data_IF_039170797443
#
_entry.id   IF_039170797443
#
_cell.length_a   1.000
_cell.length_b   1.000
_cell.length_c   1.000
_cell.angle_alpha   90.00
_cell.angle_beta   90.00
_cell.angle_gamma   90.00
#
_symmetry.space_group_name_H-M   'P 1'
#
loop_
_entity.id
_entity.type
_entity.pdbx_description
1 polymer ?
#
# COMPACT_ATOMS: atom_id res chain seq x y z
N UNK A 1 -25.46 28.84 -22.03
CA UNK A 1 -24.99 27.97 -21.53
C UNK A 1 -23.53 28.24 -20.97
N UNK A 2 -23.16 28.04 -19.76
CA UNK A 2 -21.63 28.36 -19.41
C UNK A 2 -20.91 27.11 -19.36
N UNK A 3 -19.64 27.49 -19.97
CA UNK A 3 -18.80 25.99 -20.20
C UNK A 3 -18.08 26.02 -18.80
N UNK A 4 -18.35 24.62 -18.42
CA UNK A 4 -18.00 24.36 -16.97
C UNK A 4 -16.36 24.17 -17.14
N UNK A 5 -15.83 24.87 -17.04
CA UNK A 5 -14.08 24.90 -16.11
C UNK A 5 -14.29 23.49 -15.51
N UNK A 6 -13.91 22.66 -16.14
CA UNK A 6 -13.29 21.35 -15.29
C UNK A 6 -12.37 21.76 -14.63
N UNK A 7 -12.39 21.56 -13.26
CA UNK A 7 -11.65 21.82 -11.78
C UNK A 7 -10.40 20.78 -11.96
N UNK A 8 -9.35 21.46 -12.27
CA UNK A 8 -8.40 21.03 -12.99
C UNK A 8 -7.89 20.50 -11.60
N UNK A 9 -7.92 18.88 -11.65
CA UNK A 9 -7.38 17.97 -10.07
C UNK A 9 -6.11 18.78 -9.73
N UNK A 10 -6.15 19.39 -8.74
CA UNK A 10 -4.98 20.09 -8.12
C UNK A 10 -4.01 19.38 -7.70
N UNK A 11 -3.07 19.69 -8.41
CA UNK A 11 -1.57 19.40 -9.15
C UNK A 11 -0.75 18.81 -7.45
N UNK A 12 -1.54 17.92 -6.87
CA UNK A 12 -0.76 16.82 -5.65
C UNK A 12 0.55 16.14 -6.11
N UNK A 13 1.08 16.05 -7.35
CA UNK A 13 2.18 15.75 -7.96
C UNK A 13 3.42 16.32 -8.08
N UNK A 14 3.38 17.60 -7.62
CA UNK A 14 4.09 18.62 -7.66
C UNK A 14 4.25 19.95 -7.74
N UNK A 15 4.72 20.93 -7.67
CA UNK A 15 4.13 22.78 -7.70
C UNK A 15 4.72 23.29 -9.42
N UNK A 16 5.43 22.62 -10.06
CA UNK A 16 6.66 22.99 -11.13
C UNK A 16 6.23 21.62 -12.18
N UNK A 17 6.20 21.76 -13.44
CA UNK A 17 6.94 20.96 -14.32
C UNK A 17 7.99 20.67 -14.39
N UNK A 18 8.77 20.82 -14.03
CA UNK A 18 10.16 21.19 -13.42
C UNK A 18 10.27 19.70 -12.47
N UNK A 19 9.58 19.60 -11.36
CA UNK A 19 9.33 18.50 -10.19
C UNK A 19 8.69 16.73 -11.20
N UNK A 20 8.31 17.39 -11.99
CA UNK A 20 6.80 16.07 -12.80
C UNK A 20 8.19 15.76 -13.61
N UNK A 21 8.73 16.50 -13.91
CA UNK A 21 10.01 15.80 -15.22
C UNK A 21 11.15 14.88 -14.55
N UNK A 22 11.04 15.80 -13.49
CA UNK A 22 12.40 14.67 -12.26
C UNK A 22 11.51 13.64 -11.89
N UNK A 23 10.35 13.13 -12.14
CA UNK A 23 9.93 11.85 -11.95
C UNK A 23 9.35 11.14 -13.41
N UNK A 24 9.84 11.58 -14.09
CA UNK A 24 10.01 10.79 -15.66
C UNK A 24 11.57 10.57 -16.13
N UNK A 25 12.52 10.76 -15.62
CA UNK A 25 13.38 10.39 -15.49
C UNK A 25 13.99 8.72 -15.21
N UNK A 26 13.60 7.92 -15.85
CA UNK A 26 13.82 6.33 -15.55
C UNK A 26 15.26 6.25 -16.38
N UNK A 27 16.04 6.24 -15.49
CA UNK A 27 17.39 5.35 -15.10
C UNK A 27 16.63 3.85 -14.74
N UNK A 28 16.69 2.83 -15.84
CA UNK A 28 15.70 1.94 -15.24
C UNK A 28 16.57 1.11 -14.03
N UNK A 29 17.73 1.21 -13.85
CA UNK A 29 18.62 0.32 -12.61
C UNK A 29 18.79 0.42 -11.13
N UNK A 30 17.64 1.48 -11.10
CA UNK A 30 18.06 2.04 -9.35
C UNK A 30 16.56 2.70 -8.85
N UNK A 31 15.19 2.03 -8.91
CA UNK A 31 14.55 2.20 -7.77
C UNK A 31 15.11 2.31 -6.65
N UNK A 32 15.30 3.48 -6.55
CA UNK A 32 15.82 4.27 -4.67
C UNK A 32 15.05 3.78 -3.80
N UNK A 33 15.10 3.21 -2.67
CA UNK A 33 14.14 2.89 -0.96
C UNK A 33 13.66 3.95 -1.25
N UNK A 34 13.59 4.80 -0.99
CA UNK A 34 13.55 6.45 -1.06
C UNK A 34 11.84 6.27 -2.39
N UNK A 35 12.02 6.30 -3.33
CA UNK A 35 10.81 5.82 -4.11
C UNK A 35 9.85 4.72 -3.40
N UNK A 36 10.47 3.53 -2.90
CA UNK A 36 9.32 2.47 -2.38
C UNK A 36 8.87 3.14 -1.34
N UNK A 37 9.23 3.92 -0.22
CA UNK A 37 9.12 4.73 0.73
C UNK A 37 7.71 5.89 0.16
N UNK A 38 8.01 6.23 -0.33
CA UNK A 38 6.66 7.14 -1.06
C UNK A 38 5.56 6.35 -1.89
N UNK A 39 6.12 5.32 -2.00
CA UNK A 39 5.07 4.55 -2.84
C UNK A 39 4.14 3.80 -1.74
N UNK A 40 4.87 3.38 -0.68
CA UNK A 40 4.08 2.64 0.33
C UNK A 40 3.73 3.53 0.90
N UNK A 41 3.84 5.32 1.87
CA UNK A 41 2.95 6.00 1.80
C UNK A 41 2.01 6.11 0.87
N UNK A 42 1.58 6.37 -0.52
CA UNK A 42 0.62 6.24 -1.03
C UNK A 42 -0.02 5.33 -0.49
N UNK A 43 0.17 4.15 -0.87
CA UNK A 43 -0.53 3.03 -0.45
C UNK A 43 -1.16 2.80 0.39
N UNK A 44 -0.77 3.11 1.30
CA UNK A 44 -1.42 3.25 2.95
C UNK A 44 -2.38 4.27 3.11
N UNK A 45 -2.10 5.61 2.41
CA UNK A 45 -3.26 6.59 2.14
C UNK A 45 -4.59 6.16 1.67
N UNK A 46 -3.99 5.30 0.12
CA UNK A 46 -5.00 4.67 -0.25
C UNK A 46 -5.98 3.61 0.51
N UNK A 47 -5.62 3.28 0.77
CA UNK A 47 -5.66 2.07 2.50
C UNK A 47 -6.75 2.19 3.46
N UNK A 48 -6.17 3.77 3.86
CA UNK A 48 -6.92 4.53 4.87
C UNK A 48 -9.15 4.69 3.97
N UNK A 49 -8.09 5.10 2.70
CA UNK A 49 -9.55 5.73 1.95
C UNK A 49 -10.56 4.74 1.87
N UNK A 50 -9.85 3.38 0.94
CA UNK A 50 -10.85 2.49 1.20
C UNK A 50 -11.60 1.94 1.91
N UNK A 51 -10.70 1.96 3.58
CA UNK A 51 -11.25 1.32 4.66
C UNK A 51 -12.44 2.10 5.42
N UNK A 52 -12.26 3.86 4.60
CA UNK A 52 -13.64 4.97 5.19
C UNK A 52 -14.38 4.44 4.38
N UNK A 53 -14.50 4.02 3.29
CA UNK A 53 -15.10 3.97 1.74
C UNK A 53 -16.14 2.61 2.27
N UNK A 54 -15.61 1.84 3.28
CA UNK A 54 -16.38 0.28 3.63
C UNK A 54 -15.82 -0.38 2.21
N UNK A 55 -14.87 -0.35 1.66
CA UNK A 55 -14.37 -1.54 0.53
C UNK A 55 -13.07 -2.35 1.66
N UNK A 56 -13.74 -3.37 2.35
CA UNK A 56 -12.92 -4.22 3.32
C UNK A 56 -11.95 -4.96 2.39
N UNK A 57 -12.43 -5.50 0.61
CA UNK A 57 -11.66 -6.44 0.25
C UNK A 57 -10.44 -5.70 -0.30
N UNK A 58 -10.69 -4.20 -0.93
CA UNK A 58 -9.68 -3.23 -1.92
C UNK A 58 -8.79 -2.69 -0.08
N UNK A 59 -9.43 -2.47 0.55
CA UNK A 59 -8.52 -1.69 2.08
C UNK A 59 -7.50 -3.34 2.46
N UNK A 60 -8.11 -4.54 2.55
CA UNK A 60 -7.05 -5.55 2.65
C UNK A 60 -6.05 -5.84 1.63
N UNK A 61 -6.20 -5.67 0.58
CA UNK A 61 -4.92 -5.70 -0.60
C UNK A 61 -4.28 -4.72 -0.45
N UNK A 62 -4.39 -3.54 -0.04
CA UNK A 62 -3.76 -2.57 -0.17
C UNK A 62 -2.43 -2.55 1.59
N UNK A 63 -3.50 -3.19 2.33
CA UNK A 63 -2.77 -3.07 3.68
C UNK A 63 -1.44 -3.99 3.75
N UNK A 64 -1.74 -5.24 3.22
CA UNK A 64 -0.84 -6.35 2.64
C UNK A 64 -0.09 -6.05 1.64
N UNK A 65 -0.20 -5.03 1.06
CA UNK A 65 0.71 -4.64 -0.51
C UNK A 65 1.83 -3.79 0.46
N UNK A 66 1.13 -2.65 0.91
CA UNK A 66 1.48 -1.61 2.31
C UNK A 66 2.95 -2.77 3.19
N UNK A 67 2.23 -3.33 3.86
CA UNK A 67 3.34 -4.68 4.59
C UNK A 67 4.34 -5.32 3.89
N UNK A 68 4.42 -5.72 2.47
CA UNK A 68 4.94 -6.27 1.52
C UNK A 68 6.20 -5.37 1.22
N UNK A 69 5.78 -4.50 0.75
CA UNK A 69 6.88 -2.85 0.84
C UNK A 69 7.62 -2.63 1.36
N UNK A 70 6.87 -2.86 2.94
CA UNK A 70 7.69 -2.37 3.86
C UNK A 70 9.13 -3.86 4.03
N UNK A 71 8.52 -5.11 4.26
CA UNK A 71 9.04 -6.29 4.44
C UNK A 71 10.28 -6.46 3.48
N UNK A 72 9.84 -6.17 1.43
CA UNK A 72 11.34 -5.57 0.77
C UNK A 72 12.64 -4.63 1.27
N UNK A 73 11.82 -3.43 1.51
CA UNK A 73 12.79 -2.45 1.77
C UNK A 73 13.58 -2.47 3.09
N UNK A 74 13.08 -3.07 4.12
CA UNK A 74 13.55 -3.38 5.46
C UNK A 74 14.83 -4.55 5.56
N UNK A 75 15.35 -5.06 4.62
CA UNK A 75 16.18 -6.22 3.88
C UNK A 75 17.31 -5.20 3.26
N UNK A 76 17.22 -4.15 2.93
CA UNK A 76 18.12 -3.67 2.04
C UNK A 76 18.92 -2.67 2.86
N UNK A 77 20.81 -2.73 2.38
CA UNK A 77 21.56 -1.96 3.08
C UNK A 77 21.45 -0.50 3.45
N UNK A 78 20.56 0.32 2.24
CA UNK A 78 20.55 1.37 2.36
C UNK A 78 19.09 1.94 2.98
N UNK A 79 18.08 0.89 3.53
CA UNK A 79 17.52 1.27 4.59
C UNK A 79 17.91 1.14 6.08
N UNK A 80 19.06 0.16 6.03
CA UNK A 80 19.38 -0.22 7.48
C UNK A 80 20.55 1.17 7.73
N UNK A 81 20.98 1.74 6.96
CA UNK A 81 22.06 2.61 6.69
C UNK A 81 21.60 4.06 7.48
N UNK A 82 19.82 4.37 7.07
CA UNK A 82 19.26 5.14 7.28
C UNK A 82 18.03 4.99 8.03
N UNK A 83 17.93 3.68 8.61
CA UNK A 83 16.59 3.11 9.60
C UNK A 83 15.70 4.53 10.42
N UNK A 84 16.65 5.13 11.27
CA UNK A 84 15.55 5.88 11.72
C UNK A 84 14.90 7.24 10.79
N UNK A 85 15.74 7.34 9.60
CA UNK A 85 14.88 8.53 8.96
C UNK A 85 13.78 7.89 7.84
N UNK A 86 13.97 6.53 7.84
CA UNK A 86 12.69 5.82 6.73
C UNK A 86 11.40 5.85 7.96
N UNK A 87 11.97 5.52 9.23
CA UNK A 87 11.27 4.95 10.55
C UNK A 87 10.34 6.23 10.45
N UNK A 88 10.98 7.43 10.88
CA UNK A 88 10.43 8.79 10.98
C UNK A 88 9.32 8.66 9.63
N UNK A 89 9.56 9.03 8.57
CA UNK A 89 9.03 9.33 7.34
C UNK A 89 7.51 8.07 7.10
N UNK A 90 7.81 6.56 7.16
CA UNK A 90 7.30 6.12 7.20
C UNK A 90 5.42 5.84 8.33
N UNK A 91 6.25 6.47 9.73
CA UNK A 91 5.41 6.67 11.14
C UNK A 91 5.32 4.90 11.63
N UNK A 92 5.95 4.84 12.85
CA UNK A 92 6.22 3.47 13.27
C UNK A 92 4.77 2.84 13.49
N UNK A 93 4.02 3.82 13.99
CA UNK A 93 2.60 3.29 14.55
C UNK A 93 1.89 2.83 12.52
N UNK A 94 2.01 3.79 11.97
CA UNK A 94 1.00 3.43 10.58
C UNK A 94 1.67 1.71 10.40
N UNK A 95 2.68 1.49 10.70
CA UNK A 95 3.07 0.22 10.03
C UNK A 95 2.74 -1.03 10.97
N UNK A 96 2.51 -1.09 12.18
CA UNK A 96 1.57 -1.99 13.26
C UNK A 96 0.29 -1.80 12.90
N UNK A 97 -0.68 -0.59 12.54
CA UNK A 97 -1.82 -0.27 12.40
C UNK A 97 -1.88 -0.67 10.70
N UNK A 98 -1.61 -0.98 9.62
CA UNK A 98 -1.51 -1.82 8.62
C UNK A 98 -2.07 -3.16 8.96
N UNK A 99 -0.59 -3.69 9.59
CA UNK A 99 -1.12 -5.29 9.78
C UNK A 99 -2.58 -5.78 10.84
N UNK A 100 -2.90 -4.51 11.79
CA UNK A 100 -3.79 -4.79 12.71
C UNK A 100 -4.58 -4.41 12.02
N UNK A 101 -5.19 -3.93 11.25
CA UNK A 101 -6.03 -3.96 9.97
C UNK A 101 -6.10 -4.89 9.23
N UNK A 102 -5.25 -5.09 8.66
CA UNK A 102 -4.89 -6.45 7.76
C UNK A 102 -5.65 -7.87 8.25
N UNK A 103 -5.30 -7.59 9.55
CA UNK A 103 -5.40 -8.89 10.58
C UNK A 103 -7.24 -8.98 10.49
N UNK A 104 -7.19 -7.65 11.08
CA UNK A 104 -9.17 -7.15 11.72
C UNK A 104 -9.89 -7.85 9.88
N UNK A 105 -9.01 -7.27 9.04
CA UNK A 105 -9.98 -7.63 7.66
C UNK A 105 -10.01 -8.95 7.16
N UNK A 106 -8.85 -9.39 7.50
CA UNK A 106 -8.71 -10.91 6.82
C UNK A 106 -9.73 -11.79 7.81
N UNK A 107 -9.66 -11.83 8.64
CA UNK A 107 -11.15 -12.41 9.79
C UNK A 107 -12.40 -11.97 9.41
N UNK A 108 -12.97 -10.89 9.19
CA UNK A 108 -14.05 -10.45 8.80
C UNK A 108 -13.85 -11.46 6.96
N UNK A 109 -13.32 -10.87 6.23
CA UNK A 109 -13.11 -11.89 5.13
C UNK A 109 -13.34 -13.34 4.56
N UNK A 110 -12.30 -13.57 6.15
CA UNK A 110 -12.49 -15.44 6.13
C UNK A 110 -13.76 -15.88 6.31
N UNK A 111 -14.58 -15.30 7.55
CA UNK A 111 -16.27 -15.14 7.86
C UNK A 111 -17.17 -15.31 6.76
N UNK A 112 -17.05 -14.24 5.78
CA UNK A 112 -17.58 -14.15 4.14
C UNK A 112 -17.37 -15.01 3.57
N UNK A 113 -16.39 -15.75 3.18
CA UNK A 113 -15.65 -16.23 2.21
C UNK A 113 -16.09 -17.86 2.54
N UNK A 114 -16.17 -18.39 3.98
CA UNK A 114 -16.34 -19.53 4.28
C UNK A 114 -18.28 -20.03 4.41
N UNK A 115 -18.67 -18.63 4.79
CA UNK A 115 -20.42 -18.55 4.45
C UNK A 115 -20.88 -18.90 2.76
N UNK A 116 -19.88 -18.09 1.83
CA UNK A 116 -20.31 -18.05 0.60
C UNK A 116 -19.48 -19.35 0.16
N UNK A 117 -19.11 -20.42 0.64
CA UNK A 117 -18.50 -21.95 -0.08
C UNK A 117 -19.72 -22.65 -0.11
N UNK A 118 -20.29 -22.83 -1.10
CA UNK A 118 -21.00 -23.83 -1.49
C UNK A 118 -19.35 -24.89 -2.00
N UNK A 119 -19.92 -26.23 -1.95
CA UNK A 119 -18.67 -27.00 -1.70
C UNK A 119 -18.17 -26.92 -2.57
N UNK A 120 -16.82 -27.35 -2.71
CA UNK A 120 -15.65 -26.85 -3.69
C UNK A 120 -15.28 -27.75 -4.98
N UNK A 121 -15.76 -27.30 -5.63
CA UNK A 121 -15.09 -27.90 -7.39
C UNK A 121 -13.45 -27.47 -7.41
N UNK A 122 -12.78 -28.60 -7.01
CA UNK A 122 -11.37 -28.96 -7.36
C UNK A 122 -10.69 -27.28 -7.82
N UNK A 123 -10.00 -26.66 -7.52
CA UNK A 123 -9.08 -25.25 -7.25
C UNK A 123 -7.42 -25.78 -7.05
N UNK A 124 -6.77 -26.97 -7.30
CA UNK A 124 -5.47 -26.67 -6.06
C UNK A 124 -4.51 -25.96 -6.71
N UNK A 125 -5.15 -24.73 -5.29
CA UNK A 125 -3.58 -24.00 -5.50
C UNK A 125 -3.71 -23.43 -3.57
N UNK A 126 -3.08 -23.50 -2.83
CA UNK A 126 -2.82 -23.29 -1.29
C UNK A 126 -2.91 -21.45 -1.37
N UNK A 127 -3.73 -21.21 -1.09
CA UNK A 127 -4.03 -19.87 -0.67
C UNK A 127 -2.96 -19.48 0.21
N UNK A 128 -1.88 -19.13 0.77
CA UNK A 128 -0.75 -19.11 1.09
C UNK A 128 -0.77 -18.13 2.17
N UNK A 129 -1.02 -18.05 3.20
CA UNK A 129 -1.35 -16.74 4.50
C UNK A 129 0.09 -17.44 4.54
N UNK A 130 0.69 -16.26 4.42
CA UNK A 130 2.27 -15.76 5.35
C UNK A 130 1.71 -15.48 6.46
N UNK A 131 1.88 -16.25 7.92
CA UNK A 131 1.78 -15.91 9.27
C UNK A 131 2.85 -14.14 9.46
N UNK A 132 2.30 -13.38 9.64
CA UNK A 132 3.26 -12.13 10.28
C UNK A 132 3.65 -12.36 11.48
N UNK A 133 4.98 -13.13 11.16
CA UNK A 133 6.00 -12.80 12.50
C UNK A 133 6.56 -11.88 13.02
N UNK A 134 5.78 -11.35 13.73
CA UNK A 134 6.10 -10.12 14.53
C UNK A 134 7.76 -10.62 14.77
#
# INVERSE_FOLDING_TARGET
>A
MPAVASVLKELYLGSSLKELNKKTEVKAEKISTKNYVQSALKIFRTAEECRLDHDEGKAYVLYMKYVAVYNLIKKRLDFKQQQDYFHSMLGPANIKKAIEEAERLSESLKLRLVKNRKPPRFCSHPIYFPKLNV
#
